data_IF_145259567452
#
_entry.id   IF_145259567452
#
_cell.length_a   1.000
_cell.length_b   1.000
_cell.length_c   1.000
_cell.angle_alpha   90.00
_cell.angle_beta   90.00
_cell.angle_gamma   90.00
#
_symmetry.space_group_name_H-M   'P 1'
#
loop_
_entity.id
_entity.type
_entity.pdbx_description
1 polymer ?
#
# COMPACT_ATOMS: atom_id res chain seq x y z
N UNK A 1 -17.66 0.30 6.08
CA UNK A 1 -16.13 0.09 6.80
C UNK A 1 -16.38 -0.73 7.85
N UNK A 2 -15.57 -1.81 8.02
CA UNK A 2 -15.45 -2.66 8.92
C UNK A 2 -14.38 -2.33 9.73
N UNK A 3 -14.34 -1.10 10.39
CA UNK A 3 -13.11 -1.17 11.63
C UNK A 3 -13.51 -1.78 12.88
N UNK A 4 -12.41 -2.41 13.52
CA UNK A 4 -12.64 -2.38 14.38
C UNK A 4 -11.71 -1.66 15.57
N UNK A 5 -12.17 -0.83 16.43
CA UNK A 5 -11.58 -0.42 17.52
C UNK A 5 -10.57 -0.44 18.67
N UNK A 6 -9.16 -0.12 18.83
CA UNK A 6 -8.70 -0.51 19.27
C UNK A 6 -7.94 0.51 20.07
N UNK A 7 -6.73 0.09 21.49
CA UNK A 7 -6.00 1.27 21.97
C UNK A 7 -5.28 2.19 20.59
N UNK A 8 -5.05 2.93 20.68
CA UNK A 8 -3.82 3.19 20.01
C UNK A 8 -2.03 2.85 20.05
N UNK A 9 -1.52 2.19 19.32
CA UNK A 9 -0.98 1.65 19.00
C UNK A 9 0.17 2.70 18.19
N UNK A 10 1.13 3.13 18.71
CA UNK A 10 2.45 3.70 18.24
C UNK A 10 3.68 2.93 18.31
N UNK A 11 3.33 2.31 19.14
CA UNK A 11 5.28 1.17 19.31
C UNK A 11 4.93 0.29 18.17
N UNK A 12 3.69 -0.42 17.97
CA UNK A 12 3.81 -1.15 16.70
C UNK A 12 3.46 -0.27 15.38
N UNK A 13 3.01 1.06 14.84
CA UNK A 13 3.09 2.04 13.97
C UNK A 13 4.27 1.79 13.76
N UNK A 14 5.12 2.36 14.57
CA UNK A 14 6.26 2.43 14.43
C UNK A 14 7.59 1.08 14.05
N UNK A 15 7.61 0.12 14.31
CA UNK A 15 7.63 -0.86 13.67
C UNK A 15 7.41 -1.25 12.31
N UNK A 16 6.14 -1.20 11.92
CA UNK A 16 5.71 -1.33 10.50
C UNK A 16 6.28 0.46 9.29
N UNK A 17 6.07 1.38 10.32
CA UNK A 17 7.01 2.31 9.48
C UNK A 17 8.55 1.63 8.99
N UNK A 18 9.59 1.20 9.90
CA UNK A 18 10.54 0.98 9.54
C UNK A 18 10.60 -0.53 8.99
N UNK A 19 9.86 -1.06 8.94
CA UNK A 19 9.48 -2.60 7.57
C UNK A 19 9.39 -1.81 6.03
N UNK A 20 8.65 -0.48 5.95
CA UNK A 20 8.55 0.19 4.89
C UNK A 20 10.11 0.91 4.53
N UNK A 21 10.95 1.02 5.43
CA UNK A 21 12.16 1.59 4.74
C UNK A 21 13.11 0.41 3.99
N UNK A 22 12.50 -0.91 5.03
CA UNK A 22 13.35 -2.18 4.63
C UNK A 22 12.90 -2.34 2.54
N UNK A 23 11.49 -2.11 2.78
CA UNK A 23 10.94 -2.64 0.95
C UNK A 23 11.62 -2.13 0.79
N UNK A 24 11.73 -0.47 0.38
CA UNK A 24 12.09 0.82 -0.30
C UNK A 24 13.39 0.54 -0.40
N UNK A 25 14.32 -0.09 0.26
CA UNK A 25 15.62 -0.60 -0.21
C UNK A 25 15.80 -1.65 -0.99
N UNK A 26 14.98 -2.72 -0.55
CA UNK A 26 14.87 -4.02 -1.70
C UNK A 26 14.20 -3.68 -3.01
N UNK A 27 13.34 -2.71 -2.97
CA UNK A 27 12.92 -2.33 -4.53
C UNK A 27 14.31 -1.68 -5.16
N UNK A 28 14.81 -0.90 -4.39
CA UNK A 28 16.24 -0.11 -5.09
C UNK A 28 17.17 -0.80 -5.76
N UNK A 29 17.00 -2.54 -5.08
CA UNK A 29 17.89 -3.48 -5.76
C UNK A 29 17.57 -3.78 -6.56
N UNK A 30 16.61 -3.90 -6.98
CA UNK A 30 15.89 -4.83 -8.62
C UNK A 30 15.96 -4.07 -9.45
N UNK A 31 15.97 -4.76 -10.30
CA UNK A 31 15.84 -4.79 -11.97
C UNK A 31 14.34 -4.59 -12.44
N UNK A 32 14.10 -3.12 -12.67
CA UNK A 32 12.68 -2.82 -13.21
C UNK A 32 12.00 -3.48 -14.02
N UNK A 33 12.89 -3.89 -15.34
CA UNK A 33 12.05 -4.34 -16.85
C UNK A 33 11.83 -5.67 -16.03
N UNK A 34 12.43 -6.55 -15.52
CA UNK A 34 12.37 -8.01 -15.44
C UNK A 34 11.38 -7.73 -13.82
N UNK A 35 11.93 -7.64 -13.02
CA UNK A 35 10.85 -7.75 -11.86
C UNK A 35 9.82 -7.06 -11.71
N UNK A 36 9.26 -6.27 -12.38
CA UNK A 36 7.91 -5.32 -12.49
C UNK A 36 6.64 -5.80 -11.96
N UNK A 37 6.22 -7.05 -11.64
CA UNK A 37 5.32 -7.39 -11.26
C UNK A 37 5.43 -7.81 -9.73
N UNK A 38 6.91 -7.41 -9.67
CA UNK A 38 7.17 -8.08 -7.97
C UNK A 38 7.31 -6.46 -7.02
N UNK A 39 8.26 -5.61 -7.71
CA UNK A 39 8.21 -4.25 -7.45
C UNK A 39 6.78 -3.47 -6.97
N UNK A 40 5.91 -3.88 -8.36
CA UNK A 40 4.25 -3.20 -8.16
C UNK A 40 3.64 -4.19 -6.58
N UNK A 41 4.24 -5.09 -6.42
CA UNK A 41 3.43 -5.98 -4.97
C UNK A 41 4.17 -4.95 -4.12
N UNK A 42 5.65 -4.95 -4.13
CA UNK A 42 6.43 -4.27 -3.01
C UNK A 42 5.99 -2.87 -2.54
N UNK A 43 5.51 -2.19 -3.63
CA UNK A 43 5.15 -0.66 -3.89
C UNK A 43 3.63 -0.77 -2.76
N UNK A 44 2.86 -1.63 -2.99
CA UNK A 44 1.45 -2.08 -2.50
C UNK A 44 1.15 -2.26 -1.19
N UNK A 45 2.71 -2.91 -1.04
CA UNK A 45 3.61 -3.65 0.43
C UNK A 45 3.21 -2.34 1.84
N UNK A 46 3.89 -1.31 0.67
CA UNK A 46 4.72 0.06 1.63
C UNK A 46 3.55 0.75 1.71
N UNK A 47 2.44 1.18 0.83
CA UNK A 47 1.23 1.57 0.96
C UNK A 47 0.42 1.09 1.91
N UNK A 48 0.10 -0.52 1.70
CA UNK A 48 -0.93 -0.81 3.31
C UNK A 48 0.39 -1.13 4.37
N UNK A 49 1.39 -0.39 4.37
CA UNK A 49 1.74 -1.01 5.82
C UNK A 49 1.49 0.72 6.33
N UNK A 50 1.81 1.58 5.39
CA UNK A 50 1.62 2.92 5.93
C UNK A 50 0.57 3.78 6.58
N UNK A 51 -0.87 2.68 5.77
CA UNK A 51 -2.26 3.33 6.20
C UNK A 51 -2.79 2.55 7.39
N UNK A 52 -1.95 0.79 7.41
CA UNK A 52 -1.94 0.58 8.67
C UNK A 52 -1.82 0.96 10.15
N UNK A 53 -0.49 1.99 9.96
CA UNK A 53 0.08 2.66 10.94
C UNK A 53 -0.23 3.43 11.36
N UNK A 54 -0.99 4.55 10.09
CA UNK A 54 -2.30 5.52 10.44
C UNK A 54 -3.13 4.87 11.55
N UNK A 55 -4.03 3.96 10.96
CA UNK A 55 -4.78 3.14 11.77
C UNK A 55 -4.63 2.83 13.23
N UNK A 56 -3.42 2.30 12.72
CA UNK A 56 -2.70 2.06 14.58
C UNK A 56 -2.71 3.12 15.57
N UNK A 57 -2.29 4.75 15.05
CA UNK A 57 -2.10 5.91 16.23
C UNK A 57 -3.53 5.96 16.25
N UNK A 58 -4.59 6.20 15.12
CA UNK A 58 -5.72 6.40 15.19
C UNK A 58 -6.56 5.83 16.43
N UNK A 59 -6.29 4.77 16.52
CA UNK A 59 -6.80 3.44 16.87
C UNK A 59 -7.51 2.69 16.80
N UNK A 60 -7.24 2.21 15.70
CA UNK A 60 -8.32 1.55 14.86
C UNK A 60 -7.48 0.25 13.84
N UNK A 61 -7.83 -0.90 14.08
CA UNK A 61 -7.68 -1.91 12.47
C UNK A 61 -9.00 -2.50 12.15
N UNK A 62 -8.13 -3.43 10.75
CA UNK A 62 -9.09 -3.92 9.92
C UNK A 62 -8.66 -4.79 9.32
N UNK A 63 -9.40 -5.97 8.97
CA UNK A 63 -8.95 -7.37 8.47
C UNK A 63 -8.99 -7.11 6.70
N UNK A 64 -9.70 -6.14 6.04
CA UNK A 64 -9.74 -5.89 4.99
C UNK A 64 -9.17 -4.66 4.08
N UNK A 65 -8.21 -5.36 3.13
CA UNK A 65 -6.76 -4.09 2.89
C UNK A 65 -8.17 -2.90 1.73
N UNK A 66 -9.26 -3.32 1.23
CA UNK A 66 -9.87 -2.37 0.55
C UNK A 66 -10.78 -0.95 1.57
N UNK A 67 -10.55 -1.87 2.91
CA UNK A 67 -11.08 -0.56 3.93
C UNK A 67 -10.11 0.18 4.37
N UNK A 68 -9.01 -0.40 4.12
CA UNK A 68 -7.93 0.70 4.82
C UNK A 68 -7.74 2.23 3.43
N UNK A 69 -8.22 1.34 2.30
CA UNK A 69 -7.87 2.67 1.29
C UNK A 69 -9.31 3.53 1.33
N UNK A 70 -10.53 2.87 2.00
CA UNK A 70 -11.63 3.95 2.33
C UNK A 70 -11.55 4.79 3.16
N UNK A 71 -10.16 4.02 4.05
CA UNK A 71 -10.09 4.95 5.43
C UNK A 71 -9.74 5.98 5.34
N UNK A 72 -8.46 5.84 4.56
CA UNK A 72 -7.79 7.25 3.87
C UNK A 72 -8.91 7.91 2.94
N UNK A 73 -9.57 7.63 2.64
CA UNK A 73 -10.65 8.52 2.12
C UNK A 73 -11.01 9.64 2.54
N UNK A 74 -11.83 8.54 3.39
CA UNK A 74 -12.93 9.72 4.66
C UNK A 74 -12.58 10.09 5.51
N UNK A 75 -10.99 9.89 5.89
CA UNK A 75 -10.96 10.25 7.41
C UNK A 75 -9.61 11.50 6.78
N UNK A 76 -8.83 11.19 5.66
CA UNK A 76 -7.76 12.32 5.02
C UNK A 76 -7.69 13.22 4.15
N UNK A 77 -8.04 14.82 3.97
CA UNK A 77 -8.96 15.19 2.75
C UNK A 77 -6.98 15.52 2.23
N UNK A 78 -6.21 15.23 2.60
CA UNK A 78 -5.10 15.78 1.80
C UNK A 78 -4.65 14.52 0.68
N UNK A 79 -5.63 13.50 0.43
CA UNK A 79 -5.95 12.85 -0.89
C UNK A 79 -6.83 13.28 -1.52
N UNK A 80 -6.48 13.41 -2.90
CA UNK A 80 -7.77 13.78 -3.89
C UNK A 80 -8.13 12.69 -4.10
N UNK A 81 -9.30 12.55 -5.41
CA UNK A 81 -9.84 11.51 -5.69
C UNK A 81 -9.12 10.82 -6.81
N UNK A 82 -8.28 11.20 -7.40
CA UNK A 82 -7.34 10.81 -8.23
C UNK A 82 -6.28 10.02 -7.59
N UNK A 83 -5.56 10.26 -6.61
CA UNK A 83 -4.74 9.50 -5.70
C UNK A 83 -5.42 8.00 -5.08
N UNK A 84 -6.40 8.48 -5.02
CA UNK A 84 -7.23 7.13 -4.22
C UNK A 84 -7.71 6.43 -5.11
N UNK A 85 -7.78 6.63 -6.27
CA UNK A 85 -8.35 5.83 -7.18
C UNK A 85 -6.89 5.24 -7.86
N UNK A 86 -6.04 5.76 -8.16
CA UNK A 86 -4.25 5.18 -7.89
C UNK A 86 -4.08 3.98 -6.61
N UNK A 87 -4.38 3.71 -5.69
CA UNK A 87 -4.07 3.35 -4.83
C UNK A 87 -5.32 1.80 -4.64
N UNK A 88 -6.29 2.27 -5.29
CA UNK A 88 -7.31 1.26 -5.65
C UNK A 88 -7.02 0.23 -6.75
N UNK A 89 -6.95 1.07 -7.70
CA UNK A 89 -5.99 0.24 -8.62
C UNK A 89 -4.91 -0.30 -8.65
N UNK A 90 -4.02 -0.32 -7.69
CA UNK A 90 -2.82 -0.91 -7.34
C UNK A 90 -3.22 -2.44 -6.31
N UNK A 91 -3.97 -1.83 -5.62
CA UNK A 91 -4.72 -2.66 -4.89
C UNK A 91 -5.38 -4.04 -5.53
N UNK A 92 -5.78 -3.59 -6.76
CA UNK A 92 -6.75 -4.70 -7.84
C UNK A 92 -5.38 -5.27 -8.88
N UNK A 93 -4.38 -4.66 -9.06
CA UNK A 93 -3.07 -5.27 -10.07
C UNK A 93 -2.52 -6.00 -9.30
N UNK A 94 -2.21 -5.50 -7.73
CA UNK A 94 -1.12 -7.04 -6.82
C UNK A 94 -2.26 -7.57 -6.85
N UNK A 95 -3.36 -8.01 -6.43
CA UNK A 95 -4.29 -9.24 -6.21
C UNK A 95 -4.24 -10.08 -7.59
N UNK A 96 -4.29 -9.20 -8.57
CA UNK A 96 -3.84 -9.89 -10.00
C UNK A 96 -2.93 -10.87 -9.93
N UNK A 97 -1.81 -10.14 -9.68
CA UNK A 97 -0.46 -10.62 -9.55
C UNK A 97 0.11 -11.93 -8.61
N UNK A 98 -0.45 -11.67 -7.29
CA UNK A 98 -0.72 -12.64 -6.78
C UNK A 98 -1.38 -13.78 -6.61
N UNK A 99 -2.26 -13.84 -7.06
CA UNK A 99 -3.56 -14.58 -7.33
C UNK A 99 -3.69 -15.17 -8.28
N UNK A 100 -3.36 -14.76 -9.59
CA UNK A 100 -3.46 -15.09 -10.80
C UNK A 100 -2.07 -15.17 -11.66
N UNK A 101 -1.41 -15.14 -11.46
CA UNK A 101 -0.22 -14.80 -11.93
C UNK A 101 0.10 -13.79 -12.79
N UNK A 102 -0.74 -13.11 -13.08
CA UNK A 102 -0.94 -11.79 -14.41
C UNK A 102 0.77 -10.91 -14.05
N UNK A 103 1.14 -10.96 -15.43
CA UNK A 103 2.63 -10.16 -15.01
C UNK A 103 1.99 -8.64 -15.82
N UNK A 104 3.18 -7.44 -15.06
CA UNK A 104 2.92 -5.95 -15.26
C UNK A 104 3.81 -5.67 -16.36
N UNK A 105 3.26 -4.94 -17.32
CA UNK A 105 4.47 -4.45 -18.20
C UNK A 105 4.99 -3.28 -17.65
N UNK A 106 6.70 -3.11 -17.84
CA UNK A 106 7.49 -2.24 -17.23
C UNK A 106 6.95 -0.93 -17.21
N UNK A 107 6.44 -0.45 -18.36
CA UNK A 107 5.82 0.70 -18.45
C UNK A 107 5.29 0.96 -17.42
N UNK A 108 4.24 0.39 -17.17
CA UNK A 108 3.53 0.96 -15.73
C UNK A 108 4.20 1.69 -14.73
N UNK A 109 5.26 1.01 -14.17
CA UNK A 109 5.48 1.12 -13.26
C UNK A 109 6.52 2.72 -13.56
N UNK A 110 7.01 3.08 -15.04
CA UNK A 110 7.24 4.20 -15.37
C UNK A 110 6.36 5.30 -15.13
N UNK A 111 5.03 4.92 -15.37
CA UNK A 111 4.47 6.01 -15.83
C UNK A 111 3.66 6.43 -14.21
N UNK A 112 4.08 5.39 -13.27
CA UNK A 112 3.21 5.76 -12.06
C UNK A 112 3.97 6.11 -10.62
N UNK A 113 5.16 5.28 -10.97
CA UNK A 113 6.13 5.01 -10.04
C UNK A 113 6.52 6.79 -8.89
N UNK A 114 6.13 8.08 -9.37
CA UNK A 114 6.31 8.94 -9.42
C UNK A 114 5.49 9.63 -8.41
N UNK A 115 3.65 8.99 -8.69
CA UNK A 115 3.15 9.05 -8.10
C UNK A 115 2.58 8.41 -6.46
#
# INVERSE_FOLDING_TARGET
MDLIKITPDNERARSLYKMVSLIEERIKGQNKNKMSSLILADYYEIIKELITAILLIDGYKTLSHKDLIDYLKDKYNEFNANEISILDDLRILRNRVSYEGFLIDPSYLHRNEST
#
